data_IF_320816814984
#
_entry.id   IF_320816814984
#
_cell.length_a   1.000
_cell.length_b   1.000
_cell.length_c   1.000
_cell.angle_alpha   90.00
_cell.angle_beta   90.00
_cell.angle_gamma   90.00
#
_symmetry.space_group_name_H-M   'P 1'
#
loop_
_entity.id
_entity.type
_entity.pdbx_description
1 polymer ?
#
# COMPACT_ATOMS: atom_id res chain seq x y z
N UNK A 1 16.83 55.29 -47.71
CA UNK A 1 16.21 54.08 -47.34
C UNK A 1 16.13 52.75 -46.32
N UNK A 2 15.16 53.11 -45.39
CA UNK A 2 15.86 52.44 -44.57
C UNK A 2 14.49 51.61 -44.52
N UNK A 3 14.64 50.06 -44.19
CA UNK A 3 13.28 49.29 -44.38
C UNK A 3 12.50 48.80 -42.92
N UNK A 4 11.15 48.42 -42.95
CA UNK A 4 10.31 48.17 -41.82
C UNK A 4 10.86 47.40 -40.95
N UNK A 5 11.25 47.33 -39.55
CA UNK A 5 10.99 46.19 -38.58
C UNK A 5 9.60 45.37 -38.33
N UNK A 6 9.28 44.26 -38.95
CA UNK A 6 8.24 42.98 -38.30
C UNK A 6 8.06 42.94 -37.44
N UNK A 7 6.73 43.59 -36.70
CA UNK A 7 6.36 43.35 -35.70
C UNK A 7 5.82 41.96 -35.36
N UNK A 8 6.26 41.10 -34.57
CA UNK A 8 6.14 39.73 -34.08
C UNK A 8 5.05 40.07 -33.06
N UNK A 9 3.77 39.77 -33.79
CA UNK A 9 2.73 39.36 -32.65
C UNK A 9 2.59 38.49 -31.66
N UNK A 10 2.42 38.98 -30.30
CA UNK A 10 2.17 38.53 -29.29
C UNK A 10 1.18 37.73 -29.34
N UNK A 11 0.82 36.57 -29.71
CA UNK A 11 -0.11 35.76 -29.58
C UNK A 11 0.30 35.31 -28.19
N UNK A 12 -0.16 36.10 -26.98
CA UNK A 12 -0.76 35.15 -25.50
C UNK A 12 -1.76 34.01 -26.09
N UNK A 13 -1.52 33.00 -25.97
CA UNK A 13 -2.05 31.89 -26.33
C UNK A 13 -2.76 31.69 -25.23
N UNK A 14 -3.71 31.99 -24.12
CA UNK A 14 -4.90 31.78 -23.18
C UNK A 14 -4.60 30.15 -23.19
N UNK A 15 -3.52 29.45 -22.79
CA UNK A 15 -4.17 27.97 -22.20
C UNK A 15 -4.43 27.95 -21.17
N UNK A 16 -5.84 27.42 -21.09
CA UNK A 16 -6.48 27.84 -20.08
C UNK A 16 -6.56 26.40 -20.10
N UNK A 17 -5.54 26.12 -18.56
CA UNK A 17 -5.79 24.53 -17.97
C UNK A 17 -7.00 24.65 -17.21
N UNK A 18 -7.49 23.95 -18.17
CA UNK A 18 -9.03 23.50 -17.65
C UNK A 18 -7.96 22.04 -16.49
N UNK A 19 -8.52 22.75 -14.99
CA UNK A 19 -8.40 21.80 -14.15
C UNK A 19 -9.27 20.76 -14.12
N UNK A 20 -8.94 19.72 -14.84
CA UNK A 20 -10.29 18.72 -15.14
C UNK A 20 -9.65 17.93 -13.44
N UNK A 21 -10.91 17.93 -12.25
CA UNK A 21 -10.80 18.13 -11.24
C UNK A 21 -11.40 16.25 -11.16
N UNK A 22 -10.67 15.11 -11.48
CA UNK A 22 -10.83 13.79 -11.53
C UNK A 22 -11.85 13.61 -10.75
N UNK A 23 -13.08 13.30 -11.83
CA UNK A 23 -14.50 12.38 -11.46
C UNK A 23 -14.44 11.69 -10.11
N UNK A 24 -13.83 11.25 -9.76
CA UNK A 24 -13.61 10.44 -8.33
C UNK A 24 -13.29 11.30 -7.11
N UNK A 25 -13.03 12.54 -7.20
CA UNK A 25 -12.76 13.85 -6.38
C UNK A 25 -13.82 14.22 -5.80
N UNK A 26 -15.07 14.20 -6.82
CA UNK A 26 -16.28 14.41 -6.73
C UNK A 26 -17.05 13.95 -5.76
N UNK A 27 -17.01 12.49 -5.87
CA UNK A 27 -17.60 11.36 -4.78
C UNK A 27 -17.61 11.75 -3.26
N UNK A 28 -19.01 11.72 -3.01
CA UNK A 28 -19.15 11.48 -1.20
C UNK A 28 -17.74 10.89 -0.78
N UNK A 29 -17.26 10.95 0.10
CA UNK A 29 -16.00 10.45 0.40
C UNK A 29 -16.16 8.59 1.21
N UNK A 30 -17.54 8.75 2.08
CA UNK A 30 -18.31 7.34 2.37
C UNK A 30 -18.04 6.33 0.85
N UNK A 31 -18.75 6.91 -0.25
CA UNK A 31 -18.67 5.88 -1.27
C UNK A 31 -17.33 5.54 -1.60
N UNK A 32 -16.13 6.41 -1.72
CA UNK A 32 -14.79 6.05 -1.79
C UNK A 32 -13.99 4.92 -1.01
N UNK A 33 -14.42 5.40 0.47
CA UNK A 33 -14.58 4.24 1.31
C UNK A 33 -14.54 3.00 1.15
N UNK A 34 -15.91 3.11 0.82
CA UNK A 34 -16.76 1.74 1.13
C UNK A 34 -16.00 0.87 -0.45
N UNK A 35 -15.92 1.45 -1.82
CA UNK A 35 -15.57 0.92 -2.91
C UNK A 35 -14.03 0.38 -1.98
N UNK A 36 -13.33 1.19 -1.54
CA UNK A 36 -11.81 0.93 -0.87
C UNK A 36 -12.15 -0.55 -0.42
N UNK A 37 -13.12 -0.59 0.86
CA UNK A 37 -12.95 -1.72 1.59
C UNK A 37 -13.43 -3.14 0.78
N UNK A 38 -13.75 -2.90 -0.62
CA UNK A 38 -14.39 -3.87 -1.78
C UNK A 38 -13.14 -4.76 -2.09
N UNK A 39 -12.17 -3.62 -1.88
CA UNK A 39 -10.42 -4.17 -2.57
C UNK A 39 -9.72 -5.27 -1.30
N UNK A 40 -10.03 -5.16 -0.10
CA UNK A 40 -9.81 -5.93 0.71
C UNK A 40 -9.85 -6.87 0.62
N UNK A 41 -8.51 -8.11 0.65
CA UNK A 41 -8.73 -9.53 1.22
C UNK A 41 -9.55 -9.77 2.17
N UNK A 42 -10.78 -11.13 2.02
CA UNK A 42 -11.40 -11.78 3.30
C UNK A 42 -11.02 -13.15 3.27
N UNK A 43 -10.92 -13.27 4.81
CA UNK A 43 -10.25 -14.77 4.93
C UNK A 43 -8.95 -14.32 5.09
N UNK A 44 -8.31 -15.88 5.71
CA UNK A 44 -6.77 -15.91 6.50
C UNK A 44 -5.59 -15.40 5.56
N UNK A 45 -4.76 -14.51 6.03
CA UNK A 45 -3.40 -14.34 5.23
C UNK A 45 -2.83 -15.34 4.86
N UNK A 46 -2.76 -16.77 5.21
CA UNK A 46 -2.48 -17.72 5.23
C UNK A 46 -3.24 -18.68 4.46
N UNK A 47 -3.33 -19.46 3.42
CA UNK A 47 -3.67 -21.17 3.10
C UNK A 47 -2.89 -21.89 3.70
N UNK A 48 -3.42 -22.58 4.92
CA UNK A 48 -3.32 -23.57 5.82
C UNK A 48 -3.69 -24.75 4.84
N UNK A 49 -3.89 -25.34 3.40
CA UNK A 49 -4.49 -26.43 2.56
C UNK A 49 -3.54 -27.79 3.34
N UNK A 50 -4.12 -28.71 3.81
CA UNK A 50 -3.71 -29.49 4.61
C UNK A 50 -2.86 -30.81 3.81
N UNK A 51 -2.03 -30.34 2.86
CA UNK A 51 -0.79 -30.98 1.91
C UNK A 51 -0.18 -30.61 2.12
N UNK A 52 0.80 -29.17 2.20
CA UNK A 52 1.66 -28.31 2.48
C UNK A 52 2.27 -28.23 3.74
N UNK A 53 3.24 -28.42 4.41
CA UNK A 53 4.08 -28.53 5.43
C UNK A 53 4.87 -26.38 5.81
N UNK A 54 4.01 -25.88 4.59
CA UNK A 54 4.66 -24.49 5.07
C UNK A 54 3.04 -23.78 4.78
N UNK A 55 3.09 -23.02 5.79
CA UNK A 55 2.06 -21.87 5.52
C UNK A 55 2.38 -20.69 4.11
N UNK A 56 1.31 -20.67 3.60
CA UNK A 56 1.84 -20.04 2.01
C UNK A 56 0.76 -18.43 2.15
N UNK A 57 1.35 -17.16 1.97
CA UNK A 57 0.28 -16.37 1.99
C UNK A 57 -0.58 -16.09 1.09
N UNK A 58 -1.85 -16.15 1.08
CA UNK A 58 -2.94 -16.08 0.12
C UNK A 58 -2.90 -15.14 -1.21
N UNK A 59 -2.83 -15.21 -1.94
CA UNK A 59 -2.32 -14.80 -3.56
C UNK A 59 -3.09 -13.47 -3.38
N UNK A 60 -3.99 -13.23 -2.90
CA UNK A 60 -5.50 -12.25 -2.70
C UNK A 60 -4.71 -10.93 -2.52
N UNK A 61 -3.71 -11.48 -0.69
CA UNK A 61 -3.12 -10.12 -0.08
C UNK A 61 -2.13 -9.49 -1.07
N UNK A 62 -1.67 -9.96 -1.84
CA UNK A 62 -0.52 -9.59 -2.78
C UNK A 62 -0.99 -8.49 -4.00
N UNK A 63 -1.95 -8.97 -4.90
CA UNK A 63 -3.01 -8.22 -5.30
C UNK A 63 -3.54 -6.79 -4.91
N UNK A 64 -4.16 -7.09 -3.83
CA UNK A 64 -5.05 -6.30 -3.08
C UNK A 64 -3.88 -5.19 -2.73
N UNK A 65 -2.20 -5.80 -2.03
CA UNK A 65 -1.97 -4.03 -1.10
C UNK A 65 -0.83 -3.69 -2.51
N UNK A 66 -0.67 -4.54 -3.79
CA UNK A 66 -0.69 -3.79 -5.05
C UNK A 66 -1.44 -2.66 -5.27
N UNK A 67 -2.36 -3.19 -5.33
CA UNK A 67 -3.79 -2.02 -5.78
C UNK A 67 -3.90 -1.15 -4.66
N UNK A 68 -3.51 -1.44 -3.57
CA UNK A 68 -3.56 0.14 -2.84
C UNK A 68 -2.62 0.68 -2.34
N UNK A 69 -1.15 0.49 -3.11
CA UNK A 69 0.07 1.00 -3.06
C UNK A 69 -0.41 1.68 -4.54
N UNK A 70 -0.96 1.52 -5.47
CA UNK A 70 -1.33 2.34 -6.98
C UNK A 70 -2.06 3.07 -6.41
N UNK A 71 -2.95 3.29 -5.25
CA UNK A 71 -4.08 4.07 -5.41
C UNK A 71 -3.10 5.08 -4.77
N UNK A 72 -2.48 4.46 -3.65
CA UNK A 72 -1.48 5.94 -2.79
C UNK A 72 -1.01 6.73 -3.35
N UNK A 73 -0.74 6.20 -4.45
CA UNK A 73 0.50 6.98 -5.60
C UNK A 73 -0.21 7.86 -6.96
N UNK A 74 -2.00 8.07 -6.84
CA UNK A 74 -2.78 8.26 -7.84
C UNK A 74 -3.03 9.98 -7.05
N UNK A 75 -2.87 10.43 -6.23
CA UNK A 75 -3.77 11.54 -5.86
C UNK A 75 -3.08 11.75 -4.32
N UNK A 76 -2.61 12.51 -3.24
CA UNK A 76 -2.68 13.28 -1.98
C UNK A 76 -4.20 13.03 -1.18
N UNK A 77 -5.24 13.36 -1.79
CA UNK A 77 -6.65 12.83 -1.54
C UNK A 77 -6.74 11.27 -1.29
N UNK A 78 -6.70 10.38 -2.76
CA UNK A 78 -6.96 9.48 -2.59
C UNK A 78 -5.91 8.21 -1.50
N UNK A 79 -4.49 8.99 -1.38
CA UNK A 79 -3.56 8.46 -0.02
C UNK A 79 -3.96 8.56 1.02
N UNK A 80 -4.61 9.92 1.84
CA UNK A 80 -5.40 10.11 2.49
C UNK A 80 -6.65 9.20 3.03
N UNK A 81 -6.93 8.24 2.17
CA UNK A 81 -7.83 7.10 2.24
C UNK A 81 -7.48 5.82 2.05
N UNK A 82 -6.39 5.59 0.76
CA UNK A 82 -5.62 4.17 0.59
C UNK A 82 -4.69 3.51 1.71
N UNK A 83 -4.09 4.71 2.55
CA UNK A 83 -2.88 4.69 3.54
C UNK A 83 -3.10 3.85 4.52
N UNK A 84 -4.13 3.54 4.89
CA UNK A 84 -4.99 3.22 6.05
C UNK A 84 -4.89 1.34 5.88
N UNK A 85 -5.43 1.25 4.51
CA UNK A 85 -5.61 -0.24 4.01
C UNK A 85 -4.19 -0.72 3.35
N UNK A 86 -3.37 0.07 3.25
CA UNK A 86 -1.77 -0.38 2.73
C UNK A 86 -0.89 -0.72 4.01
N UNK A 87 -1.16 -0.12 5.00
CA UNK A 87 -0.33 -0.48 6.19
C UNK A 87 -1.21 -1.17 7.58
N UNK A 88 -2.36 -1.96 7.03
CA UNK A 88 -2.90 -2.98 7.90
C UNK A 88 -2.65 -3.94 7.81
N UNK A 89 -2.13 -4.52 6.63
CA UNK A 89 -1.75 -5.87 6.48
C UNK A 89 -0.51 -5.64 5.71
N UNK A 90 0.61 -6.06 5.72
CA UNK A 90 2.17 -5.92 5.22
C UNK A 90 2.53 -7.17 5.49
N UNK A 91 2.66 -7.48 4.01
CA UNK A 91 3.93 -8.36 3.13
C UNK A 91 4.78 -8.30 3.02
N UNK A 92 5.90 -8.67 3.56
CA UNK A 92 7.76 -7.93 3.09
C UNK A 92 8.45 -9.67 2.42
N UNK A 93 8.56 -9.40 1.00
CA UNK A 93 9.12 -10.44 0.35
C UNK A 93 10.80 -10.63 0.89
N UNK A 94 11.70 -9.75 1.47
CA UNK A 94 13.30 -9.72 1.63
C UNK A 94 13.53 -8.92 2.63
N UNK A 95 14.53 -9.34 3.10
CA UNK A 95 15.78 -8.73 4.24
C UNK A 95 15.66 -6.91 4.30
N UNK A 96 15.65 -6.74 3.03
CA UNK A 96 16.10 -5.12 2.50
C UNK A 96 14.27 -4.24 2.97
N UNK A 97 12.86 -5.10 2.67
CA UNK A 97 11.91 -4.70 3.08
C UNK A 97 11.62 -4.59 4.35
N UNK A 98 12.20 -5.90 5.10
CA UNK A 98 12.09 -5.58 6.52
C UNK A 98 12.66 -4.55 7.10
N UNK A 99 14.22 -3.91 6.78
CA UNK A 99 14.54 -3.14 7.39
C UNK A 99 14.22 -1.76 7.25
N UNK A 100 13.83 -1.30 5.92
CA UNK A 100 12.54 -0.42 5.44
C UNK A 100 11.48 -0.34 6.32
N UNK A 101 10.78 -1.46 6.66
CA UNK A 101 9.52 -1.11 7.05
C UNK A 101 9.61 -0.97 8.79
N UNK A 102 10.43 -1.66 8.96
CA UNK A 102 11.06 -1.27 10.36
C UNK A 102 11.38 0.07 11.08
N UNK A 103 12.59 0.84 9.96
CA UNK A 103 12.89 2.02 10.14
C UNK A 103 11.70 2.69 9.86
N UNK A 104 10.59 2.43 9.17
CA UNK A 104 9.47 3.51 8.66
C UNK A 104 8.23 3.24 9.69
N UNK A 105 8.06 2.22 10.44
CA UNK A 105 7.37 2.03 11.46
C UNK A 105 7.80 2.97 13.30
N UNK A 106 9.36 2.82 13.09
CA UNK A 106 10.02 3.26 14.51
C UNK A 106 10.17 4.60 13.88
N UNK A 107 9.73 5.18 12.74
CA UNK A 107 9.93 7.03 12.98
C UNK A 107 8.19 7.48 12.63
N UNK A 108 7.34 6.61 12.68
CA UNK A 108 6.20 7.19 12.77
C UNK A 108 4.82 5.86 13.00
N UNK A 109 4.52 6.78 14.28
CA UNK A 109 3.76 6.16 15.55
C UNK A 109 2.42 5.76 14.81
N UNK A 110 2.58 6.46 14.07
CA UNK A 110 0.60 6.66 13.44
C UNK A 110 0.80 5.43 12.85
N UNK A 111 1.49 4.98 12.29
CA UNK A 111 1.47 4.13 11.08
C UNK A 111 1.41 2.57 11.45
N UNK A 112 2.08 2.81 13.25
CA UNK A 112 2.04 1.46 13.82
C UNK A 112 0.86 1.26 14.32
N UNK A 113 -0.08 1.85 14.64
CA UNK A 113 -1.39 2.16 15.19
C UNK A 113 -2.42 1.20 14.02
N UNK A 114 -2.30 1.48 12.62
CA UNK A 114 -2.81 1.46 11.41
C UNK A 114 -2.36 -0.79 11.07
N UNK A 115 -0.94 -0.77 12.13
CA UNK A 115 -1.08 -2.20 11.22
C UNK A 115 -1.82 -3.64 12.31
N UNK A 116 -2.35 -4.10 11.61
CA UNK A 116 -3.51 -5.10 12.15
C UNK A 116 -2.53 -7.00 11.75
N UNK A 117 -2.02 -6.95 10.79
CA UNK A 117 -1.43 -8.29 10.35
C UNK A 117 -0.41 -7.93 9.10
N UNK A 118 0.64 -8.83 9.89
CA UNK A 118 2.00 -9.16 9.61
C UNK A 118 2.32 -10.38 8.86
N UNK A 119 3.08 -10.65 7.71
CA UNK A 119 3.59 -11.65 7.02
C UNK A 119 5.12 -11.36 6.46
N UNK A 120 6.04 -12.12 6.42
CA UNK A 120 7.51 -12.10 6.36
C UNK A 120 7.79 -13.59 5.74
N UNK A 121 7.61 -14.13 4.57
CA UNK A 121 7.36 -15.33 3.93
C UNK A 121 9.26 -15.43 3.44
N UNK A 122 10.02 -15.53 4.48
CA UNK A 122 11.53 -15.30 3.79
C UNK A 122 11.63 -17.09 4.60
N UNK A 123 11.55 -18.27 3.45
CA UNK A 123 12.11 -19.02 3.43
C UNK A 123 13.87 -18.85 4.10
N UNK A 124 13.56 -19.50 5.60
CA UNK A 124 15.14 -19.05 5.90
C UNK A 124 15.51 -20.83 5.41
N UNK A 125 16.54 -20.52 4.51
CA UNK A 125 17.35 -21.42 4.16
C UNK A 125 18.00 -22.38 4.95
N UNK A 126 17.62 -23.44 5.52
CA UNK A 126 17.44 -24.14 6.89
C UNK A 126 18.48 -25.45 5.67
N UNK A 127 19.39 -25.18 5.24
CA UNK A 127 20.69 -26.13 4.90
C UNK A 127 21.73 -25.85 5.77
N UNK A 128 22.39 -24.74 6.49
CA UNK A 128 23.00 -24.70 7.40
C UNK A 128 23.14 -24.09 8.54
N UNK A 129 21.56 -24.40 9.07
CA UNK A 129 21.55 -24.29 11.03
C UNK A 129 20.48 -24.75 11.62
N UNK A 130 21.08 -26.08 12.21
CA UNK A 130 19.92 -26.66 13.59
C UNK A 130 19.33 -25.93 14.43
N UNK A 131 18.54 -25.37 13.85
CA UNK A 131 17.44 -24.59 15.08
C UNK A 131 16.24 -25.39 14.75
N UNK A 132 16.51 -25.60 16.51
CA UNK A 132 14.99 -26.66 16.62
C UNK A 132 14.21 -25.57 16.95
N UNK A 133 13.21 -25.55 15.71
CA UNK A 133 11.95 -24.89 15.49
C UNK A 133 11.89 -24.05 15.42
N UNK A 134 12.17 -23.17 14.16
CA UNK A 134 11.83 -21.72 13.85
C UNK A 134 10.27 -21.68 13.14
N UNK A 135 9.24 -21.13 13.70
CA UNK A 135 8.37 -21.06 13.28
C UNK A 135 7.63 -19.90 12.44
N UNK A 136 6.88 -20.22 11.45
CA UNK A 136 6.51 -19.02 10.57
C UNK A 136 5.86 -17.74 11.86
N UNK A 137 6.06 -16.92 12.26
CA UNK A 137 5.48 -15.88 13.10
C UNK A 137 4.70 -15.21 12.46
N UNK A 138 3.64 -15.23 11.86
CA UNK A 138 2.29 -15.30 12.05
C UNK A 138 1.85 -14.44 13.27
N UNK A 139 1.55 -13.30 13.03
CA UNK A 139 1.13 -12.58 14.46
C UNK A 139 -0.13 -11.32 13.95
N UNK A 140 -1.53 -12.33 14.14
CA UNK A 140 -2.38 -11.43 14.20
C UNK A 140 -2.20 -10.21 15.64
N UNK A 141 -1.70 -9.00 15.40
CA UNK A 141 -2.70 -8.08 16.21
C UNK A 141 -3.86 -7.93 16.75
N UNK A 142 -4.35 -8.64 17.35
CA UNK A 142 -5.79 -7.67 18.32
C UNK A 142 -5.71 -6.76 18.33
N UNK A 143 -6.83 -6.00 18.52
CA UNK A 143 -6.53 -4.30 19.51
C UNK A 143 -7.15 -4.91 20.82
N UNK A 144 -6.27 -4.34 21.50
CA UNK A 144 -7.17 -4.82 23.00
C UNK A 144 -8.37 -4.35 23.37
N UNK A 145 -9.43 -5.25 23.54
CA UNK A 145 -10.43 -4.90 23.99
C UNK A 145 -10.28 -5.25 25.87
N UNK A 146 -10.30 -3.75 26.01
CA UNK A 146 -10.75 -3.45 27.49
C UNK A 146 -10.84 -2.21 28.04
N UNK A 147 -12.26 -1.72 28.66
CA UNK A 147 -12.18 -0.93 29.65
C UNK A 147 -11.16 -1.36 31.14
#
# INVERSE_FOLDING_TARGET
>A
MSEPEPSARHESSDRQELSVSSPIQGLPRELVVDVLEHLRPSGSLTTVESNCHYPEVELSFFTSRSSFASLCLTSKWMRSLAIEYLYRTVILANNLELLHFFRTISNNVSLRSMLTSFAWPVVLDIDEVEFDGLDVFVTEVYPDLDP
#
